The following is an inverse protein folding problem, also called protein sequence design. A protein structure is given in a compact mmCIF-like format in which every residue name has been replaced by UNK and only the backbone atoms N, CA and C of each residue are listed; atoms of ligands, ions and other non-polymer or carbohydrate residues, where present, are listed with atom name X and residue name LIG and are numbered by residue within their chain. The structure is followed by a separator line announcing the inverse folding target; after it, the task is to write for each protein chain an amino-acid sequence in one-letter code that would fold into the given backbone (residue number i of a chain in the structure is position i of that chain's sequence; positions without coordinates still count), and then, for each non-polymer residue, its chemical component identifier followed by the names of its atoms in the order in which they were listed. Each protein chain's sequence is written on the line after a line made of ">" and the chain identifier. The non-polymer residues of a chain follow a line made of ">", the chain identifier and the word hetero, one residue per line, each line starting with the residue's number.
data_IF_813774394604
#
_entry.id   IF_813774394604
#
_cell.length_a   1.000
_cell.length_b   1.000
_cell.length_c   1.000
_cell.angle_alpha   90.00
_cell.angle_beta   90.00
_cell.angle_gamma   90.00
#
_symmetry.space_group_name_H-M   'P 1'
#
loop_
_entity.id
_entity.type
_entity.pdbx_description
1 polymer ?
#
# COMPACT_ATOMS: atom_id res chain seq x y z
N UNK A 1 -8.33 10.52 -23.49
CA UNK A 1 -8.52 10.05 -22.03
C UNK A 1 -9.82 9.74 -21.78
N UNK A 2 -9.96 8.62 -21.16
CA UNK A 2 -10.93 8.26 -20.63
C UNK A 2 -11.30 8.75 -18.88
N UNK A 3 -12.12 8.73 -18.27
CA UNK A 3 -12.62 9.44 -17.16
C UNK A 3 -12.66 9.05 -16.28
N UNK A 4 -12.64 7.18 -16.05
CA UNK A 4 -12.66 6.48 -15.04
C UNK A 4 -11.49 5.15 -14.83
N UNK A 5 -10.82 5.73 -13.80
CA UNK A 5 -9.85 4.34 -13.91
C UNK A 5 -9.08 3.79 -15.09
N UNK A 6 -8.67 5.37 -15.25
CA UNK A 6 -7.60 5.02 -17.21
C UNK A 6 -6.37 4.32 -16.91
N UNK A 7 -5.95 3.35 -18.18
CA UNK A 7 -5.28 2.69 -18.41
C UNK A 7 -3.54 4.09 -17.97
N UNK A 8 -2.50 3.09 -17.76
CA UNK A 8 -1.18 3.97 -16.85
C UNK A 8 -0.53 3.86 -18.58
N UNK A 9 -1.04 3.44 -19.53
CA UNK A 9 -0.12 2.78 -20.91
C UNK A 9 -0.70 4.29 -21.96
N UNK A 10 -2.10 3.55 -22.12
CA UNK A 10 -2.89 4.76 -23.13
C UNK A 10 -3.45 5.22 -22.65
N UNK A 11 -4.48 5.64 -21.71
CA UNK A 11 -5.16 6.84 -20.57
C UNK A 11 -6.36 6.54 -21.40
N UNK A 12 -6.94 5.25 -21.89
CA UNK A 12 -8.54 5.15 -22.30
C UNK A 12 -8.48 4.52 -21.14
N UNK A 13 -10.02 4.49 -20.64
CA UNK A 13 -10.95 3.95 -20.12
C UNK A 13 -11.87 2.45 -20.01
N UNK A 14 -12.38 1.85 -19.56
CA UNK A 14 -13.50 0.98 -19.54
C UNK A 14 -13.00 -0.39 -21.04
N UNK A 15 -12.40 -0.48 -21.19
CA UNK A 15 -11.89 -1.52 -22.52
C UNK A 15 -11.10 -2.32 -21.85
N UNK A 16 -11.57 -3.67 -21.98
CA UNK A 16 -11.15 -4.85 -21.30
C UNK A 16 -9.65 -5.23 -21.94
N UNK A 17 -8.87 -5.07 -23.12
CA UNK A 17 -7.48 -4.46 -23.32
C UNK A 17 -6.61 -3.88 -22.31
N UNK A 18 -7.39 -2.76 -21.61
CA UNK A 18 -7.10 -1.32 -20.58
C UNK A 18 -6.63 -2.02 -19.22
N UNK A 19 -7.17 -3.10 -19.16
CA UNK A 19 -6.70 -4.39 -18.04
C UNK A 19 -5.69 -4.55 -17.46
N UNK A 20 -4.92 -4.47 -16.46
CA UNK A 20 -3.70 -4.69 -15.93
C UNK A 20 -3.78 -5.73 -14.58
N UNK A 21 -2.83 -6.98 -15.04
CA UNK A 21 -2.51 -7.65 -14.06
C UNK A 21 -1.13 -8.37 -13.57
N UNK A 22 -0.91 -8.57 -12.32
CA UNK A 22 0.13 -8.53 -11.72
C UNK A 22 0.56 -10.33 -11.52
N UNK A 23 1.75 -10.47 -12.11
CA UNK A 23 2.21 -11.89 -11.75
C UNK A 23 3.35 -11.95 -10.72
N UNK A 24 3.43 -12.80 -10.00
CA UNK A 24 4.66 -12.83 -9.65
C UNK A 24 4.86 -14.48 -9.84
N UNK A 25 6.86 -13.96 -10.01
CA UNK A 25 7.60 -15.40 -10.25
C UNK A 25 8.49 -15.21 -9.55
N UNK A 26 8.73 -15.78 -8.47
CA UNK A 26 9.80 -15.55 -7.61
C UNK A 26 9.98 -13.91 -7.24
N UNK A 27 10.96 -13.70 -7.11
CA UNK A 27 11.14 -12.04 -6.54
C UNK A 27 10.79 -11.27 -7.30
N UNK A 28 10.40 -11.26 -8.57
CA UNK A 28 10.14 -10.76 -9.83
C UNK A 28 8.44 -10.97 -9.62
N UNK A 29 7.86 -9.90 -10.05
CA UNK A 29 6.68 -9.24 -10.47
C UNK A 29 6.71 -8.48 -11.97
N UNK A 30 6.04 -9.61 -12.25
CA UNK A 30 5.53 -8.84 -13.80
C UNK A 30 4.18 -8.74 -14.33
N UNK A 31 3.84 -7.08 -15.10
CA UNK A 31 3.07 -6.68 -15.19
C UNK A 31 2.18 -7.12 -16.51
N UNK A 32 1.17 -7.75 -16.71
CA UNK A 32 0.55 -7.87 -17.67
C UNK A 32 -0.72 -6.94 -18.02
N UNK A 33 -0.97 -6.72 -19.41
CA UNK A 33 -1.50 -6.47 -19.77
C UNK A 33 -1.97 -6.51 -21.65
N UNK A 34 -3.17 -6.45 -21.95
CA UNK A 34 -3.25 -6.30 -23.71
C UNK A 34 -3.35 -5.21 -24.05
N UNK A 35 -3.17 -4.32 -23.62
CA UNK A 35 -2.90 -2.98 -24.21
C UNK A 35 -2.42 -2.27 -25.40
N UNK A 36 -2.92 -2.07 -26.29
CA UNK A 36 -2.04 -2.20 -27.68
C UNK A 36 -1.01 -1.12 -27.66
N UNK A 37 -1.06 -0.18 -26.93
CA UNK A 37 0.38 0.93 -26.23
C UNK A 37 1.11 0.67 -24.98
N UNK A 38 0.89 -0.82 -24.59
CA UNK A 38 2.20 -1.05 -23.75
C UNK A 38 3.41 -0.75 -24.02
N UNK A 39 4.16 -0.39 -23.18
CA UNK A 39 5.93 -0.64 -23.51
C UNK A 39 6.32 -1.11 -22.80
N UNK A 40 7.91 -1.46 -22.55
CA UNK A 40 8.36 -2.00 -21.66
C UNK A 40 8.12 -1.63 -20.36
N UNK A 41 8.09 -2.38 -19.51
CA UNK A 41 7.84 -1.62 -18.71
C UNK A 41 8.65 -2.75 -17.09
N UNK A 42 9.64 -2.30 -16.45
CA UNK A 42 10.17 -2.86 -15.43
C UNK A 42 9.27 -2.61 -13.77
N UNK A 43 8.76 -3.53 -13.42
CA UNK A 43 7.63 -3.13 -12.20
C UNK A 43 8.75 -2.80 -10.96
N UNK A 44 9.56 -3.07 -10.47
CA UNK A 44 10.41 -2.66 -9.53
C UNK A 44 11.65 -1.22 -9.51
N UNK A 45 11.75 -1.15 -10.70
CA UNK A 45 12.31 0.07 -10.44
C UNK A 45 10.87 1.66 -10.75
N UNK A 46 10.08 1.41 -11.36
CA UNK A 46 9.27 1.96 -11.38
C UNK A 46 8.34 2.17 -10.27
N UNK A 47 8.23 1.01 -9.10
CA UNK A 47 7.44 1.01 -7.99
C UNK A 47 8.67 2.08 -6.92
N UNK A 48 10.06 2.28 -7.01
CA UNK A 48 10.72 2.98 -6.38
C UNK A 48 11.07 4.17 -6.82
N UNK A 49 10.61 4.55 -8.12
CA UNK A 49 11.19 6.16 -8.47
C UNK A 49 12.71 6.29 -8.42
N UNK A 50 12.60 7.29 -9.28
CA UNK A 50 14.22 7.97 -9.57
C UNK A 50 13.81 9.54 -9.67
N UNK A 51 14.97 10.25 -9.04
CA UNK A 51 15.52 11.54 -9.04
C UNK A 51 14.86 12.48 -10.88
N UNK A 52 15.34 11.59 -11.93
CA UNK A 52 14.90 11.76 -12.98
C UNK A 52 13.44 10.91 -13.69
N UNK A 53 13.06 10.10 -13.13
CA UNK A 53 11.59 9.63 -13.10
C UNK A 53 11.03 9.14 -11.63
N UNK A 54 10.57 10.30 -11.41
CA UNK A 54 10.01 10.48 -9.68
C UNK A 54 8.65 9.64 -9.73
N UNK A 55 7.58 9.78 -10.84
CA UNK A 55 6.58 8.63 -10.99
C UNK A 55 6.58 7.22 -10.57
N UNK A 56 6.07 7.04 -9.91
CA UNK A 56 5.98 5.92 -8.86
C UNK A 56 4.83 4.92 -9.56
N UNK A 57 3.76 5.61 -10.01
CA UNK A 57 2.37 5.12 -10.89
C UNK A 57 2.69 3.68 -11.60
N UNK A 58 2.78 2.46 -10.30
CA UNK A 58 2.69 1.45 -10.47
C UNK A 58 1.46 0.35 -10.44
N UNK A 59 0.96 -0.99 -11.00
CA UNK A 59 -0.30 -1.72 -10.47
C UNK A 59 -0.17 -2.09 -9.32
N UNK A 60 -1.27 -1.86 -9.03
CA UNK A 60 -1.33 -2.35 -7.17
C UNK A 60 -2.38 -3.21 -7.26
N UNK A 61 -2.34 -4.69 -6.16
CA UNK A 61 -3.55 -5.70 -5.98
C UNK A 61 -3.99 -4.71 -4.92
N UNK A 62 -5.60 -4.92 -5.27
CA UNK A 62 -6.04 -4.45 -4.24
C UNK A 62 -6.52 -5.60 -3.18
N UNK A 63 -6.12 -5.41 -1.74
CA UNK A 63 -6.18 -6.43 -0.60
C UNK A 63 -7.94 -6.35 -0.22
N UNK A 64 -8.51 -5.48 -0.63
CA UNK A 64 -9.99 -5.89 -0.66
C UNK A 64 -10.78 -6.60 -1.33
N UNK A 65 -10.61 -6.11 -2.78
CA UNK A 65 -10.75 -7.36 -3.48
C UNK A 65 -10.26 -8.83 -3.37
N UNK A 66 -8.87 -8.53 -3.23
CA UNK A 66 -8.20 -10.09 -3.28
C UNK A 66 -7.21 -10.46 -1.84
N UNK A 67 -8.19 -10.52 -1.02
CA UNK A 67 -7.70 -10.54 0.66
C UNK A 67 -6.46 -11.69 0.90
N UNK A 68 -7.03 -13.53 -0.28
CA UNK A 68 -5.67 -14.08 -0.37
C UNK A 68 -4.52 -13.80 -0.40
N UNK A 69 -3.53 -14.63 -0.26
CA UNK A 69 -2.10 -14.85 -0.95
C UNK A 69 -2.35 -15.83 -2.17
N UNK A 70 -2.15 -15.11 -3.22
CA UNK A 70 -2.69 -15.54 -4.68
C UNK A 70 -1.52 -16.92 -4.91
N UNK A 71 -1.74 -18.16 -5.49
CA UNK A 71 -0.72 -19.06 -6.01
C UNK A 71 0.18 -18.76 -6.71
N UNK A 72 1.47 -19.01 -6.39
CA UNK A 72 2.42 -19.19 -7.06
C UNK A 72 1.95 -18.94 -8.62
N UNK A 73 2.68 -17.58 -9.55
CA UNK A 73 2.52 -17.41 -10.78
C UNK A 73 0.76 -17.33 -11.39
N UNK A 74 0.27 -17.30 -10.08
CA UNK A 74 -1.13 -16.84 -10.61
C UNK A 74 -1.20 -15.17 -10.83
N UNK A 75 -1.97 -15.31 -11.86
CA UNK A 75 -2.02 -13.45 -12.41
C UNK A 75 -2.96 -12.64 -11.38
N UNK A 76 -3.21 -11.85 -10.94
CA UNK A 76 -4.37 -10.79 -10.18
C UNK A 76 -4.34 -9.47 -10.78
N UNK A 77 -6.15 -9.27 -10.71
CA UNK A 77 -6.14 -8.00 -11.46
C UNK A 77 -5.64 -7.05 -10.49
N UNK A 78 -5.37 -5.73 -10.70
CA UNK A 78 -4.62 -4.80 -10.24
C UNK A 78 -4.99 -3.37 -10.97
N UNK A 79 -4.97 -2.42 -10.10
CA UNK A 79 -5.57 -1.17 -10.34
C UNK A 79 -4.15 -0.28 -10.70
N UNK A 80 -3.96 0.65 -11.36
CA UNK A 80 -2.90 1.76 -11.49
C UNK A 80 -2.95 2.35 -10.05
N UNK A 81 -1.88 2.49 -8.75
CA UNK A 81 -1.54 3.51 -7.95
C UNK A 81 -2.67 4.24 -7.84
N UNK A 82 -2.36 5.12 -8.64
CA UNK A 82 -3.10 6.79 -8.75
C UNK A 82 -4.38 6.56 -9.10
N UNK A 83 -5.26 5.39 -9.27
CA UNK A 83 -6.65 5.04 -9.70
C UNK A 83 -7.11 4.84 -8.69
N UNK A 84 -6.18 3.67 -7.35
CA UNK A 84 -6.83 3.41 -6.33
C UNK A 84 -7.90 4.58 -5.07
N UNK A 85 -7.47 5.48 -5.36
CA UNK A 85 -8.76 6.53 -4.57
C UNK A 85 -10.31 6.03 -5.26
N UNK A 86 -10.12 6.10 -6.73
CA UNK A 86 -11.28 5.79 -7.37
C UNK A 86 -11.78 4.75 -7.30
N UNK A 87 -10.65 3.54 -7.21
CA UNK A 87 -11.00 2.53 -7.47
C UNK A 87 -12.01 2.15 -5.86
N UNK A 88 -11.42 2.44 -4.68
CA UNK A 88 -12.01 2.58 -3.51
C UNK A 88 -13.37 2.90 -3.17
N UNK A 89 -13.85 4.35 -3.44
CA UNK A 89 -14.85 4.84 -3.66
C UNK A 89 -16.31 4.67 -4.53
N UNK A 90 -15.31 3.38 -5.47
CA UNK A 90 -16.68 2.92 -6.29
C UNK A 90 -16.59 1.28 -6.17
N UNK A 91 -16.02 0.57 -5.49
CA UNK A 91 -15.93 -0.88 -5.58
C UNK A 91 -15.92 -1.23 -3.70
N UNK A 92 -15.36 -0.35 -2.92
CA UNK A 92 -15.17 -0.28 -1.92
C UNK A 92 -15.33 0.93 -0.37
N UNK A 93 -17.40 1.48 -1.06
CA UNK A 93 -17.66 2.59 -0.39
C UNK A 93 -17.71 2.79 1.48
N UNK A 94 -17.67 1.66 1.94
CA UNK A 94 -17.34 1.46 2.95
C UNK A 94 -16.45 1.62 3.75
N UNK A 95 -15.71 1.98 3.17
CA UNK A 95 -13.98 2.06 3.77
C UNK A 95 -14.11 3.45 3.05
N UNK A 96 -12.79 4.36 4.42
CA UNK A 96 -12.89 5.42 3.65
C UNK A 96 -11.75 5.33 2.83
N UNK A 97 -11.59 6.92 1.99
CA UNK A 97 -10.60 6.81 0.84
C UNK A 97 -10.68 8.57 0.86
N UNK A 98 -9.61 8.76 0.34
CA UNK A 98 -9.10 10.14 -0.09
C UNK A 98 -10.67 10.86 -0.39
N UNK A 99 -10.99 10.14 -1.72
CA UNK A 99 -12.45 10.59 -2.22
C UNK A 99 -13.61 10.72 -1.68
N UNK A 100 -13.62 9.82 -0.71
CA UNK A 100 -14.94 9.48 -0.08
C UNK A 100 -14.57 9.16 1.69
N UNK A 101 -14.15 10.29 2.23
CA UNK A 101 -13.48 10.66 3.86
C UNK A 101 -15.04 10.02 4.60
N UNK A 102 -15.23 9.15 5.62
CA UNK A 102 -16.44 9.01 6.01
C UNK A 102 -16.68 7.38 6.04
N UNK A 103 -16.14 6.84 5.80
CA UNK A 103 -15.82 5.16 5.47
C UNK A 103 -15.48 4.07 6.57
N UNK A 104 -15.66 3.16 7.27
CA UNK A 104 -15.04 2.69 7.98
C UNK A 104 -13.67 2.69 7.17
N UNK A 105 -12.29 2.90 9.23
CA UNK A 105 -10.76 2.90 8.59
C UNK A 105 -9.82 2.27 7.66
N UNK A 106 -9.39 2.77 6.48
CA UNK A 106 -8.90 1.96 5.08
C UNK A 106 -7.80 1.02 6.31
N UNK A 107 -7.61 -0.60 5.96
CA UNK A 107 -6.23 -1.19 6.00
C UNK A 107 -5.07 -0.90 5.45
N UNK A 108 -4.55 -0.74 6.61
CA UNK A 108 -2.86 -0.32 6.61
C UNK A 108 -1.96 -1.17 5.37
N UNK A 109 -2.53 -1.98 5.22
CA UNK A 109 -1.56 -2.16 4.10
C UNK A 109 -2.38 -1.98 2.55
N UNK A 110 -3.58 -1.96 2.45
CA UNK A 110 -4.02 -1.00 1.57
C UNK A 110 -3.62 0.39 1.17
N UNK A 111 -3.98 1.12 2.26
CA UNK A 111 -3.03 2.38 2.20
C UNK A 111 -1.97 2.62 1.63
N UNK A 112 -1.22 1.96 2.42
CA UNK A 112 0.50 1.60 2.12
C UNK A 112 0.82 1.11 0.23
N UNK A 113 -0.17 0.54 -0.18
CA UNK A 113 0.10 0.30 -1.56
C UNK A 113 -0.20 0.94 -2.68
N UNK A 114 -1.20 2.19 -1.92
CA UNK A 114 -1.94 3.02 -2.89
C UNK A 114 -1.19 4.68 -2.43
N UNK A 115 -0.47 4.92 -1.36
CA UNK A 115 0.00 6.20 -0.92
C UNK A 115 1.35 6.97 -2.24
N UNK A 116 0.73 7.91 -2.33
CA UNK A 116 1.64 8.93 -3.47
C UNK A 116 2.68 9.92 -2.17
N UNK A 117 3.99 9.47 -2.43
CA UNK A 117 5.11 10.46 -1.25
C UNK A 117 5.15 11.68 -1.63
N UNK A 118 5.15 12.56 -0.79
CA UNK A 118 5.41 14.17 -0.65
C UNK A 118 6.68 14.38 -1.45
N UNK A 119 7.43 13.36 -1.59
CA UNK A 119 8.74 13.76 -2.58
C UNK A 119 8.41 13.15 -3.73
N UNK A 120 7.63 12.66 -4.09
CA UNK A 120 7.50 12.17 -5.38
C UNK A 120 6.39 13.30 -5.98
N UNK A 121 5.71 13.82 -5.20
CA UNK A 121 4.59 15.25 -5.39
C UNK A 121 5.50 16.03 -6.18
N UNK A 122 6.84 15.97 -4.94
CA UNK A 122 7.40 17.34 -5.41
C UNK A 122 8.23 17.37 -6.48
N UNK A 123 8.92 16.47 -6.22
CA UNK A 123 9.65 16.12 -7.33
C UNK A 123 9.26 16.08 -8.51
N UNK A 124 7.63 15.96 -9.13
CA UNK A 124 7.04 15.85 -10.01
C UNK A 124 6.67 17.41 -10.33
N UNK A 125 6.91 18.62 -9.40
CA UNK A 125 6.95 19.73 -9.29
C UNK A 125 5.32 20.20 -9.43
N UNK A 126 4.85 19.78 -8.76
CA UNK A 126 3.33 20.16 -8.25
C UNK A 126 3.45 20.92 -6.94
N UNK A 127 3.13 21.97 -6.82
CA UNK A 127 3.04 23.13 -6.46
C UNK A 127 2.79 22.45 -4.92
N UNK A 128 3.10 22.76 -3.78
CA UNK A 128 2.96 22.49 -2.43
C UNK A 128 1.56 22.94 -2.01
N UNK A 129 0.89 23.80 -2.63
CA UNK A 129 -0.61 24.35 -2.23
C UNK A 129 -1.52 23.79 -2.96
N UNK A 130 -1.23 22.81 -3.88
CA UNK A 130 -2.08 21.98 -4.67
C UNK A 130 -1.98 20.97 -4.07
N UNK A 131 -0.57 20.15 -3.16
CA UNK A 131 -0.67 19.21 -2.55
C UNK A 131 -2.08 18.62 -1.45
N UNK A 132 -2.47 17.64 -1.46
CA UNK A 132 -3.76 17.21 -0.74
C UNK A 132 -3.21 16.97 0.38
N UNK A 133 -3.84 17.38 1.70
CA UNK A 133 -3.42 16.89 3.17
C UNK A 133 -3.28 15.60 2.85
N UNK A 134 -2.55 15.07 3.88
CA UNK A 134 -1.92 13.75 4.18
C UNK A 134 -3.31 12.62 4.76
N UNK A 135 -4.04 11.53 3.58
CA UNK A 135 -5.47 11.03 4.41
C UNK A 135 -4.73 9.97 5.85
N UNK A 136 -5.01 10.34 6.81
CA UNK A 136 -4.76 9.70 7.77
C UNK A 136 -5.78 8.62 8.39
N UNK A 137 -7.26 8.64 8.06
CA UNK A 137 -8.10 7.70 8.36
C UNK A 137 -7.23 6.29 7.96
N UNK A 138 -6.56 6.10 8.30
CA UNK A 138 -5.93 4.23 8.40
C UNK A 138 -5.90 3.52 9.64
N UNK A 139 -6.82 2.34 10.01
CA UNK A 139 -6.22 1.43 10.74
C UNK A 139 -4.56 1.69 11.15
N UNK A 140 -4.72 1.25 12.21
CA UNK A 140 -3.00 0.75 12.91
C UNK A 140 -2.86 -0.72 12.12
N UNK A 141 -1.47 -0.49 12.27
CA UNK A 141 -0.65 -2.05 11.22
C UNK A 141 -1.12 -3.57 11.92
N UNK A 142 -1.61 -3.21 13.20
CA UNK A 142 -2.13 -4.70 14.12
C UNK A 142 -3.76 -4.95 14.14
N UNK A 143 -4.13 -5.19 12.79
CA UNK A 143 -6.02 -5.16 12.72
C UNK A 143 -6.30 -6.24 14.11
N UNK A 144 -5.71 -5.86 15.20
CA UNK A 144 -6.32 -6.61 16.31
C UNK A 144 -7.75 -6.03 16.20
N UNK A 145 -8.88 -7.33 16.64
CA UNK A 145 -9.93 -7.07 17.04
C UNK A 145 -10.37 -7.07 18.65
N UNK A 146 -11.01 -5.50 18.46
CA UNK A 146 -11.58 -4.80 19.58
C UNK A 146 -11.79 -6.17 20.75
N UNK A 147 -11.57 -6.79 21.77
CA UNK A 147 -12.21 -6.91 22.98
C UNK A 147 -11.44 -5.85 24.16
N UNK A 148 -12.53 -5.26 24.49
CA UNK A 148 -13.42 -5.13 25.53
C UNK A 148 -11.93 -4.92 26.90
N UNK A 149 -11.64 -3.93 26.81
CA UNK A 149 -11.80 -3.48 28.05
C UNK A 149 -11.68 -3.91 29.56
N UNK A 150 -10.67 -3.90 29.94
CA UNK A 150 -10.60 -4.36 31.79
C UNK A 150 -9.13 -3.51 32.66
N UNK A 151 -10.15 -2.83 33.40
CA UNK A 151 -8.91 -1.70 34.12
C UNK A 151 -8.26 -2.52 35.20
N UNK A 152 -6.84 -1.84 35.29
CA UNK A 152 -6.20 -2.04 36.44
C UNK A 152 -5.40 -2.63 36.87
N UNK A 153 -4.04 -3.06 36.92
CA UNK A 153 -3.42 -2.66 37.97
C UNK A 153 -1.67 -2.26 37.82
N UNK A 154 -1.71 -0.92 38.47
CA UNK A 154 -0.22 -0.10 38.21
C UNK A 154 0.64 -1.23 39.14
N UNK A 155 1.91 -1.16 38.89
CA UNK A 155 2.96 -1.89 40.49
C UNK A 155 3.84 -1.10 40.09
N UNK A 156 4.46 -0.21 40.88
CA UNK A 156 5.72 0.39 40.96
C UNK A 156 6.93 -0.22 41.04
N UNK A 157 7.90 0.58 40.82
CA UNK A 157 9.39 0.66 40.82
C UNK A 157 10.22 0.13 42.21
N UNK A 158 11.21 -0.34 42.77
CA UNK A 158 12.36 -0.22 42.39
C UNK A 158 13.49 -1.15 43.38
N UNK A 159 14.55 -0.81 43.65
CA UNK A 159 15.78 -1.45 43.00
C UNK A 159 16.68 -2.28 43.77
N UNK A 160 17.65 -1.80 42.68
CA UNK A 160 18.93 -2.94 43.18
C UNK A 160 19.67 -4.01 44.31
N UNK A 161 20.51 -5.10 43.97
CA UNK A 161 21.23 -5.45 45.37
C UNK A 161 22.10 -6.51 44.88
N UNK A 162 23.74 -6.09 44.22
CA UNK A 162 25.07 -6.99 44.04
C UNK A 162 25.46 -6.86 45.31
N UNK A 163 26.45 -7.30 45.79
CA UNK A 163 27.06 -8.70 45.10
C UNK A 163 27.21 -9.58 46.35
N UNK A 164 27.74 -10.92 46.10
CA UNK A 164 28.52 -12.02 46.46
C UNK A 164 29.49 -12.78 45.83
N UNK A 165 30.33 -13.64 46.06
CA UNK A 165 31.39 -14.15 45.86
C UNK A 165 31.34 -15.75 46.36
N UNK A 166 31.72 -17.01 45.80
CA UNK A 166 33.15 -17.87 46.23
C UNK A 166 32.78 -19.11 45.45
N UNK A 167 33.97 -19.67 44.82
CA UNK A 167 35.08 -20.11 44.85
C UNK A 167 34.69 -21.75 44.88
N UNK A 168 35.71 -22.50 44.08
CA UNK A 168 36.53 -23.70 44.01
C UNK A 168 35.94 -25.04 43.32
N UNK A 169 36.99 -25.08 42.24
CA UNK A 169 37.78 -26.29 42.60
C UNK A 169 37.24 -28.12 42.02
N UNK A 170 38.15 -28.55 40.87
CA UNK A 170 38.27 -30.04 40.75
C UNK A 170 37.47 -30.46 39.94
N UNK A 171 37.81 -31.18 38.88
CA UNK A 171 39.06 -32.08 38.39
C UNK A 171 39.20 -31.98 36.67
#
# INVERSE_FOLDING_TARGET
>A
IGPTLPCGFCAASGKPESQVYLRRKGPTTHVETNCAMVSAFNYKPADQGSKSTPCRNVPVVCKLCFPDVPRPGASQHAQWRYNMPEHLSTAHPEYSSPLSPGGTRLPHEVWESMKVDMTEELALGIPEASIPAVFEDVAGPDGGLDRGNTVGRKRTRKPAGAPQQTRHRGS
#
